data_IF_351493277433
#
_entry.id   IF_351493277433
#
_cell.length_a   1.000
_cell.length_b   1.000
_cell.length_c   1.000
_cell.angle_alpha   90.00
_cell.angle_beta   90.00
_cell.angle_gamma   90.00
#
_symmetry.space_group_name_H-M   'P 1'
#
loop_
_entity.id
_entity.type
_entity.pdbx_description
1 polymer ?
#
# COMPACT_ATOMS: atom_id res chain seq x y z
N UNK A 1 -29.97 12.32 25.60
CA UNK A 1 -30.58 12.53 23.84
C UNK A 1 -31.12 13.41 24.31
N UNK A 2 -32.38 13.87 24.80
CA UNK A 2 -33.31 15.01 24.74
C UNK A 2 -32.63 16.26 25.48
N UNK A 3 -31.01 16.27 26.16
CA UNK A 3 -30.59 17.50 27.12
C UNK A 3 -29.79 18.30 25.75
N UNK A 4 -29.17 17.14 25.20
CA UNK A 4 -28.24 17.51 23.79
C UNK A 4 -29.22 18.66 22.68
N UNK A 5 -30.32 18.03 22.25
CA UNK A 5 -31.35 18.56 21.56
C UNK A 5 -31.65 19.92 22.14
N UNK A 6 -31.97 19.63 23.50
CA UNK A 6 -32.22 21.16 23.98
C UNK A 6 -31.55 22.66 23.98
N UNK A 7 -29.91 22.27 24.27
CA UNK A 7 -28.64 22.62 23.66
C UNK A 7 -28.53 23.27 21.85
N UNK A 8 -28.96 22.42 21.34
CA UNK A 8 -28.74 22.80 19.73
C UNK A 8 -29.64 23.57 19.19
N UNK A 9 -31.32 23.30 20.02
CA UNK A 9 -32.29 24.11 19.61
C UNK A 9 -32.08 25.77 20.27
N UNK A 10 -31.15 25.85 21.19
CA UNK A 10 -30.85 27.55 22.01
C UNK A 10 -29.48 27.61 20.98
N UNK A 11 -28.26 27.31 20.58
CA UNK A 11 -27.53 27.77 19.80
C UNK A 11 -28.17 28.45 18.20
N UNK A 12 -29.35 27.75 17.59
CA UNK A 12 -29.65 28.41 16.65
C UNK A 12 -30.29 29.78 17.00
N UNK A 13 -31.07 29.78 18.01
CA UNK A 13 -31.67 31.36 18.59
C UNK A 13 -31.26 32.40 18.88
N UNK A 14 -29.46 31.66 18.87
CA UNK A 14 -28.44 33.30 19.39
C UNK A 14 -27.98 33.24 18.38
N UNK A 15 -27.99 33.46 17.08
CA UNK A 15 -27.56 32.58 15.44
C UNK A 15 -28.15 34.04 14.65
N UNK A 16 -29.74 33.79 15.24
CA UNK A 16 -30.48 35.43 14.92
C UNK A 16 -30.68 36.72 15.00
N UNK A 17 -30.20 37.51 13.98
CA UNK A 17 -30.08 38.88 14.56
C UNK A 17 -31.47 39.31 15.18
N UNK A 18 -31.52 40.29 15.67
CA UNK A 18 -32.83 40.97 16.49
C UNK A 18 -34.18 41.45 15.67
N UNK A 19 -33.65 41.43 14.02
CA UNK A 19 -34.94 41.78 13.41
C UNK A 19 -34.93 40.22 12.90
N UNK A 20 -34.44 39.55 12.65
CA UNK A 20 -34.94 38.04 12.39
C UNK A 20 -35.78 37.37 13.45
N UNK A 21 -35.28 37.81 14.72
CA UNK A 21 -36.36 37.04 15.71
C UNK A 21 -37.48 37.89 16.20
N UNK A 22 -38.02 39.02 15.71
CA UNK A 22 -39.15 40.18 15.99
C UNK A 22 -39.72 38.91 14.80
N UNK A 23 -39.50 38.57 13.63
CA UNK A 23 -39.59 38.57 12.27
C UNK A 23 -40.23 36.87 12.43
N UNK A 24 -40.15 36.10 12.92
CA UNK A 24 -40.27 34.73 13.49
C UNK A 24 -41.88 34.85 14.21
N UNK A 25 -41.60 35.92 15.49
CA UNK A 25 -42.66 36.10 16.24
C UNK A 25 -44.00 36.61 15.13
N UNK A 26 -43.49 37.37 14.33
CA UNK A 26 -44.53 37.95 13.38
C UNK A 26 -45.30 37.62 12.16
N UNK A 27 -44.32 36.54 11.82
CA UNK A 27 -44.87 35.48 11.14
C UNK A 27 -45.87 34.37 11.70
N UNK A 28 -45.55 33.99 12.90
CA UNK A 28 -46.12 33.10 14.00
C UNK A 28 -47.75 33.61 13.86
N UNK A 29 -47.90 35.07 14.17
CA UNK A 29 -49.25 35.59 14.31
C UNK A 29 -49.91 35.89 12.54
N UNK A 30 -49.15 36.48 11.65
CA UNK A 30 -49.74 36.99 10.64
C UNK A 30 -49.58 35.92 9.62
N UNK A 31 -48.87 34.73 9.54
CA UNK A 31 -48.91 34.25 8.62
C UNK A 31 -49.69 32.50 8.67
N UNK A 32 -49.34 32.16 10.31
CA UNK A 32 -50.04 30.83 10.80
C UNK A 32 -50.99 31.11 11.54
N UNK A 33 -51.31 32.30 12.06
CA UNK A 33 -52.73 32.85 12.42
C UNK A 33 -52.79 32.60 13.79
N UNK A 34 -51.40 32.38 14.65
CA UNK A 34 -51.94 32.15 16.09
C UNK A 34 -52.12 33.47 17.21
N UNK A 35 -52.63 33.14 17.88
CA UNK A 35 -52.80 34.38 19.02
C UNK A 35 -51.88 34.73 19.74
N UNK A 36 -52.20 35.92 19.82
CA UNK A 36 -51.02 36.79 20.82
C UNK A 36 -51.34 36.04 22.19
N UNK A 37 -52.29 35.64 22.58
CA UNK A 37 -52.29 34.68 24.03
C UNK A 37 -51.86 33.48 23.88
N UNK A 38 -51.79 32.80 22.87
CA UNK A 38 -51.26 31.30 22.84
C UNK A 38 -49.78 31.44 22.54
N UNK A 39 -49.30 32.26 22.28
CA UNK A 39 -47.74 33.08 21.85
C UNK A 39 -47.48 33.20 23.29
N UNK A 40 -48.13 33.83 23.99
CA UNK A 40 -47.76 34.61 25.12
C UNK A 40 -47.69 33.03 26.56
N UNK A 41 -48.50 32.20 26.14
CA UNK A 41 -48.61 31.52 27.47
C UNK A 41 -47.35 30.07 26.68
N UNK A 42 -47.53 29.99 25.48
CA UNK A 42 -46.05 29.10 25.13
C UNK A 42 -44.55 29.91 25.33
N UNK A 43 -44.44 30.82 25.46
CA UNK A 43 -43.09 31.61 25.49
C UNK A 43 -43.14 32.15 26.82
N UNK A 44 -44.05 31.88 27.78
CA UNK A 44 -43.91 32.17 29.19
C UNK A 44 -43.39 33.98 29.60
N UNK A 45 -44.85 34.47 28.84
CA UNK A 45 -44.95 36.08 28.80
C UNK A 45 -45.79 36.37 28.80
N UNK A 46 -45.73 38.29 29.12
CA UNK A 46 -47.20 38.54 29.39
C UNK A 46 -48.09 38.80 27.62
N UNK A 47 -48.84 39.14 27.39
CA UNK A 47 -49.53 39.73 25.86
C UNK A 47 -48.88 40.89 25.71
N UNK A 48 -49.19 41.49 26.65
CA UNK A 48 -48.22 42.78 26.35
C UNK A 48 -46.44 42.77 25.74
N UNK A 49 -46.18 41.52 26.20
CA UNK A 49 -44.67 41.53 26.09
C UNK A 49 -44.70 40.81 24.79
N UNK A 50 -45.79 40.22 23.55
CA UNK A 50 -45.92 39.35 22.69
C UNK A 50 -45.69 40.87 21.75
N UNK A 51 -46.74 41.78 21.99
CA UNK A 51 -47.50 42.90 21.32
C UNK A 51 -46.42 44.10 21.13
N UNK A 52 -44.75 44.04 22.09
CA UNK A 52 -44.19 44.77 21.81
C UNK A 52 -43.00 44.02 20.68
N UNK A 53 -42.84 43.04 20.96
CA UNK A 53 -42.53 42.03 20.07
C UNK A 53 -43.00 42.07 18.80
N UNK A 54 -44.04 41.99 18.31
CA UNK A 54 -44.83 42.25 16.94
C UNK A 54 -44.43 43.65 16.17
N UNK A 55 -44.58 44.79 17.57
CA UNK A 55 -44.72 45.98 17.10
C UNK A 55 -42.88 46.38 16.72
N UNK A 56 -42.64 45.72 17.24
CA UNK A 56 -40.38 45.69 16.74
C UNK A 56 -40.07 46.78 17.84
N UNK A 57 -41.10 46.54 19.02
CA UNK A 57 -40.78 47.41 20.22
C UNK A 57 -39.90 46.98 21.25
N UNK A 58 -39.97 46.07 21.01
CA UNK A 58 -39.15 45.44 21.48
C UNK A 58 -38.61 43.54 20.82
N UNK A 59 -37.39 43.34 21.49
CA UNK A 59 -36.72 41.74 20.74
C UNK A 59 -37.29 40.67 21.53
N UNK A 60 -37.42 39.60 21.30
CA UNK A 60 -37.98 38.48 21.72
C UNK A 60 -36.39 38.20 22.09
N UNK A 61 -36.35 37.95 23.86
CA UNK A 61 -35.07 36.68 24.10
C UNK A 61 -34.86 35.44 23.42
N UNK A 62 -33.46 34.84 23.69
CA UNK A 62 -33.71 33.73 22.79
C UNK A 62 -34.47 32.42 23.80
N UNK A 63 -33.92 32.88 25.24
CA UNK A 63 -34.58 31.67 25.98
C UNK A 63 -36.11 31.47 26.08
N UNK A 64 -36.94 32.81 25.35
CA UNK A 64 -38.28 32.66 25.20
C UNK A 64 -38.35 32.24 23.91
N UNK A 65 -37.54 32.54 22.45
CA UNK A 65 -38.00 32.13 21.33
C UNK A 65 -37.49 30.37 21.63
N UNK A 66 -36.82 30.07 21.90
CA UNK A 66 -36.32 28.47 22.37
C UNK A 66 -37.53 27.48 23.29
N UNK A 67 -38.34 28.60 24.18
CA UNK A 67 -39.40 28.19 24.48
C UNK A 67 -40.29 28.30 23.97
N UNK A 68 -40.50 29.24 23.03
CA UNK A 68 -41.92 29.23 22.20
C UNK A 68 -41.72 27.66 21.34
N UNK A 69 -40.14 27.76 20.65
CA UNK A 69 -39.97 26.33 19.86
C UNK A 69 -40.25 24.80 20.47
N UNK A 70 -39.48 25.00 21.77
CA UNK A 70 -40.37 23.65 22.70
C UNK A 70 -41.79 23.44 22.64
N UNK A 71 -42.21 24.30 23.09
CA UNK A 71 -43.65 23.80 23.24
C UNK A 71 -44.39 23.78 21.67
N UNK A 72 -44.27 23.97 20.38
CA UNK A 72 -44.46 23.95 19.37
C UNK A 72 -43.61 24.17 17.78
N UNK A 73 -42.79 23.00 18.02
CA UNK A 73 -41.33 22.74 17.65
C UNK A 73 -42.06 22.89 15.76
N UNK A 74 -42.97 22.15 15.27
CA UNK A 74 -43.14 21.95 14.05
C UNK A 74 -43.86 23.38 13.42
N UNK A 75 -44.55 24.13 14.41
CA UNK A 75 -45.06 25.70 13.73
C UNK A 75 -44.20 26.54 13.93
N UNK A 76 -43.10 26.59 15.07
CA UNK A 76 -42.05 27.74 14.92
C UNK A 76 -41.02 27.29 13.49
N UNK A 77 -40.95 26.09 13.77
CA UNK A 77 -39.63 25.75 12.32
C UNK A 77 -40.19 26.57 11.02
N UNK A 78 -41.59 27.04 10.51
CA UNK A 78 -41.98 27.04 9.52
C UNK A 78 -41.62 28.84 9.41
N UNK A 79 -41.57 29.44 10.69
CA UNK A 79 -41.47 31.10 10.80
C UNK A 79 -39.61 30.91 10.87
N UNK A 80 -38.88 30.04 10.94
CA UNK A 80 -37.29 30.51 10.93
C UNK A 80 -37.25 30.38 9.62
N UNK A 81 -36.17 31.74 9.91
CA UNK A 81 -35.27 31.85 8.41
C UNK A 81 -34.55 30.42 8.20
N UNK A 82 -34.21 30.27 6.77
CA UNK A 82 -33.40 29.40 6.52
C UNK A 82 -32.24 29.50 7.20
N UNK A 83 -31.69 28.10 7.89
CA UNK A 83 -30.44 28.28 8.61
C UNK A 83 -29.42 29.16 7.82
N UNK A 84 -28.24 29.44 7.53
CA UNK A 84 -26.91 29.65 6.30
C UNK A 84 -26.95 28.02 7.22
N UNK A 85 -26.32 27.04 6.05
CA UNK A 85 -25.78 25.83 6.26
C UNK A 85 -24.46 26.43 6.61
N UNK A 86 -24.35 25.87 7.66
CA UNK A 86 -23.23 26.21 8.27
C UNK A 86 -22.26 25.35 8.16
N UNK A 87 -21.11 25.49 8.65
CA UNK A 87 -19.70 24.57 7.83
C UNK A 87 -19.97 23.63 8.63
N UNK A 88 -20.48 22.88 9.46
CA UNK A 88 -20.39 21.66 10.94
C UNK A 88 -21.55 20.89 9.74
N UNK A 89 -22.39 21.70 9.68
CA UNK A 89 -23.93 20.80 8.55
C UNK A 89 -23.10 20.34 7.42
N UNK A 90 -22.53 21.41 6.90
CA UNK A 90 -21.78 20.99 5.21
C UNK A 90 -20.84 19.97 4.97
N UNK A 91 -20.06 19.59 6.78
CA UNK A 91 -19.67 18.55 6.82
C UNK A 91 -19.55 17.62 7.30
N UNK A 92 -20.83 17.45 8.37
CA UNK A 92 -21.85 16.26 8.68
C UNK A 92 -22.29 15.95 7.13
N UNK A 93 -22.98 16.59 6.34
CA UNK A 93 -23.80 15.88 5.06
C UNK A 93 -22.37 15.54 4.29
N UNK A 94 -21.05 15.69 4.17
CA UNK A 94 -19.96 15.77 2.91
C UNK A 94 -19.77 13.94 4.20
N UNK A 95 -19.61 14.54 4.94
CA UNK A 95 -19.28 12.86 6.05
C UNK A 95 -20.18 11.71 5.27
N UNK A 96 -21.39 11.98 5.69
CA UNK A 96 -22.57 11.04 5.43
C UNK A 96 -22.73 10.44 3.77
N UNK A 97 -22.14 11.22 3.08
CA UNK A 97 -22.34 11.66 1.60
C UNK A 97 -20.94 10.97 1.13
N UNK A 98 -19.70 10.89 1.75
CA UNK A 98 -18.53 9.62 1.60
C UNK A 98 -18.65 8.17 2.45
N UNK A 99 -19.81 8.55 3.01
CA UNK A 99 -20.05 6.80 3.40
C UNK A 99 -20.64 6.38 2.95
N UNK A 100 -21.55 6.94 2.57
CA UNK A 100 -22.73 6.65 1.40
C UNK A 100 -21.95 6.30 -0.10
N UNK A 101 -20.87 6.69 -0.68
CA UNK A 101 -20.12 6.77 -1.17
C UNK A 101 -19.56 5.53 -1.97
N UNK A 102 -19.06 4.24 -0.67
CA UNK A 102 -18.92 3.14 -0.92
C UNK A 102 -19.63 2.32 -1.01
N UNK A 103 -20.81 2.19 -1.26
CA UNK A 103 -22.58 1.55 -1.86
C UNK A 103 -21.90 1.97 -3.13
N UNK A 104 -21.38 1.42 -4.28
CA UNK A 104 -21.31 1.45 -5.97
C UNK A 104 -22.85 1.84 -6.48
N UNK A 105 -24.12 1.77 -6.07
CA UNK A 105 -25.40 2.26 -6.44
C UNK A 105 -25.63 3.47 -6.47
N UNK A 106 -25.29 3.79 -4.82
CA UNK A 106 -25.86 4.81 -4.34
C UNK A 106 -24.58 5.73 -4.58
N UNK A 107 -23.61 5.74 -4.72
CA UNK A 107 -22.45 6.61 -5.13
C UNK A 107 -22.65 7.02 -7.09
N UNK A 108 -23.21 6.79 -7.49
CA UNK A 108 -23.64 6.74 -8.91
C UNK A 108 -24.85 7.60 -8.88
N UNK A 109 -25.68 7.15 -7.98
CA UNK A 109 -26.84 8.75 -7.66
C UNK A 109 -26.57 9.55 -7.02
N UNK A 110 -26.00 9.50 -6.22
CA UNK A 110 -25.37 10.82 -5.57
C UNK A 110 -24.82 11.48 -6.68
N UNK A 111 -23.87 11.54 -7.56
CA UNK A 111 -23.34 11.57 -8.19
C UNK A 111 -23.78 12.40 -9.65
N UNK A 112 -25.21 11.57 -10.03
CA UNK A 112 -25.91 11.96 -11.04
C UNK A 112 -27.11 13.18 -10.36
N UNK A 113 -27.67 13.03 -9.39
CA UNK A 113 -27.94 13.96 -8.66
C UNK A 113 -27.19 15.44 -8.18
N UNK A 114 -26.16 15.40 -8.05
CA UNK A 114 -24.89 16.58 -7.78
C UNK A 114 -24.75 16.62 -9.39
N UNK A 115 -24.88 16.20 -10.38
CA UNK A 115 -24.44 16.59 -11.84
C UNK A 115 -25.64 17.62 -12.08
N UNK A 116 -26.95 17.10 -11.81
CA UNK A 116 -28.39 17.70 -12.11
C UNK A 116 -28.19 19.37 -11.38
N UNK A 117 -27.87 19.26 -10.40
CA UNK A 117 -27.54 20.59 -9.38
C UNK A 117 -26.82 21.32 -9.91
N UNK A 118 -25.57 20.92 -9.97
CA UNK A 118 -24.12 21.48 -10.67
C UNK A 118 -23.92 21.33 -12.17
N UNK A 119 -24.31 21.55 -13.23
CA UNK A 119 -24.37 20.71 -14.52
C UNK A 119 -22.56 21.03 -14.77
N UNK A 120 -21.65 20.26 -15.05
CA UNK A 120 -20.84 20.63 -15.40
C UNK A 120 -19.57 20.60 -14.53
N UNK A 121 -20.07 21.25 -13.36
CA UNK A 121 -19.03 21.61 -12.00
C UNK A 121 -18.19 20.77 -11.54
N UNK A 122 -19.07 19.74 -10.97
CA UNK A 122 -19.11 18.24 -10.23
C UNK A 122 -17.69 17.85 -10.64
N UNK A 123 -17.93 17.75 -12.00
CA UNK A 123 -16.83 16.83 -13.01
C UNK A 123 -15.75 17.48 -13.09
N UNK A 124 -15.85 18.84 -12.91
CA UNK A 124 -14.15 19.46 -13.29
C UNK A 124 -13.59 19.37 -11.78
N UNK A 125 -14.47 19.71 -10.90
CA UNK A 125 -13.85 19.59 -9.29
C UNK A 125 -13.29 18.09 -8.86
N UNK A 126 -14.17 17.07 -9.27
CA UNK A 126 -13.44 16.03 -9.25
C UNK A 126 -12.78 15.18 -9.67
N UNK A 127 -11.87 15.82 -10.57
CA UNK A 127 -10.78 15.53 -11.64
C UNK A 127 -9.33 16.17 -11.41
N UNK A 128 -8.29 15.58 -11.18
CA UNK A 128 -7.16 15.69 -11.34
C UNK A 128 -6.14 15.60 -12.81
N UNK A 129 -5.87 16.85 -13.36
CA UNK A 129 -5.17 17.15 -14.71
C UNK A 129 -3.57 16.39 -14.27
N UNK A 130 -3.19 15.60 -14.75
CA UNK A 130 -1.31 15.12 -14.19
C UNK A 130 -0.84 15.58 -15.13
N UNK A 131 -0.10 16.57 -14.77
CA UNK A 131 1.52 16.85 -15.25
C UNK A 131 2.32 15.85 -15.73
N UNK A 132 3.35 16.19 -16.13
CA UNK A 132 4.92 15.50 -16.19
C UNK A 132 5.43 16.26 -15.02
N UNK A 133 5.64 17.38 -14.75
CA UNK A 133 6.68 17.59 -13.04
C UNK A 133 5.52 16.75 -11.83
N UNK A 134 4.33 16.43 -12.05
CA UNK A 134 3.53 15.66 -10.97
C UNK A 134 4.33 14.45 -10.91
N UNK A 135 4.23 13.77 -12.19
CA UNK A 135 5.29 12.56 -11.76
C UNK A 135 7.04 12.30 -11.98
N UNK A 136 7.30 13.71 -12.15
CA UNK A 136 8.62 13.77 -11.69
C UNK A 136 8.65 14.01 -10.10
N UNK A 137 8.11 14.56 -9.63
CA UNK A 137 7.99 15.19 -8.42
C UNK A 137 7.86 14.12 -7.30
N UNK A 138 6.51 12.87 -8.06
CA UNK A 138 6.30 11.94 -7.55
C UNK A 138 8.01 10.89 -7.03
N UNK A 139 8.21 11.02 -8.43
CA UNK A 139 9.53 10.24 -8.15
C UNK A 139 10.70 10.79 -7.29
N UNK A 140 11.11 11.98 -7.80
CA UNK A 140 11.63 12.46 -6.07
C UNK A 140 11.54 12.00 -4.89
N UNK A 141 10.23 12.18 -4.50
CA UNK A 141 9.64 12.06 -3.45
C UNK A 141 9.59 10.23 -2.69
N UNK A 142 9.45 9.50 -3.55
CA UNK A 142 9.98 8.17 -3.41
C UNK A 142 10.90 8.15 -3.18
N UNK A 143 12.20 8.15 -3.85
CA UNK A 143 13.29 8.09 -3.57
C UNK A 143 14.11 9.00 -2.42
N UNK A 144 13.10 9.80 -1.94
CA UNK A 144 13.92 10.84 -0.57
C UNK A 144 13.16 9.99 0.02
N UNK A 145 12.08 8.60 0.49
CA UNK A 145 11.60 8.28 1.49
C UNK A 145 12.26 7.21 1.55
N UNK A 146 13.37 6.20 0.69
CA UNK A 146 14.22 5.95 0.31
C UNK A 146 13.66 4.91 0.06
N UNK A 147 12.77 5.03 -1.10
CA UNK A 147 12.30 3.37 -2.03
C UNK A 147 13.12 3.27 -2.73
N UNK A 148 13.64 2.12 -3.19
CA UNK A 148 14.86 1.81 -4.21
C UNK A 148 14.39 2.02 -5.39
N UNK A 149 15.31 2.31 -6.18
CA UNK A 149 15.14 2.56 -7.60
C UNK A 149 14.19 1.99 -8.21
N UNK A 150 14.58 0.59 -8.84
CA UNK A 150 14.03 -0.15 -9.20
C UNK A 150 12.26 -0.56 -8.88
N UNK A 151 11.90 -0.34 -7.62
CA UNK A 151 10.57 0.09 -7.31
C UNK A 151 10.07 1.54 -7.27
N UNK A 152 10.74 2.71 -7.55
CA UNK A 152 10.43 3.55 -7.79
C UNK A 152 9.87 3.40 -9.69
N UNK A 153 10.60 3.12 -10.38
CA UNK A 153 10.56 2.97 -11.88
C UNK A 153 9.34 2.01 -11.91
N UNK A 154 9.31 0.73 -11.16
CA UNK A 154 8.03 -0.03 -11.04
C UNK A 154 7.06 0.86 -11.08
N UNK A 155 6.69 2.17 -9.46
CA UNK A 155 5.49 2.45 -9.99
C UNK A 155 4.74 3.49 -10.66
N UNK A 156 6.36 4.02 -10.99
CA UNK A 156 5.81 4.78 -12.30
C UNK A 156 5.91 4.31 -13.70
N UNK A 157 6.25 2.77 -13.79
CA UNK A 157 5.56 2.43 -14.86
C UNK A 157 4.38 1.85 -15.14
N UNK A 158 3.78 1.41 -14.10
CA UNK A 158 2.23 1.20 -13.68
C UNK A 158 1.05 2.62 -13.99
N UNK A 159 1.71 3.59 -13.30
CA UNK A 159 1.06 4.85 -13.24
C UNK A 159 0.58 5.73 -14.53
N UNK A 160 2.78 5.58 -15.11
CA UNK A 160 2.18 5.89 -16.85
C UNK A 160 1.52 5.15 -17.82
N UNK A 161 1.42 3.55 -17.47
CA UNK A 161 0.59 3.26 -18.33
C UNK A 161 -0.94 3.43 -17.64
N UNK A 162 -1.67 3.58 -16.88
CA UNK A 162 -2.92 4.16 -16.57
C UNK A 162 -3.20 5.54 -16.82
N UNK A 163 -2.46 6.71 -16.86
CA UNK A 163 -2.34 7.87 -17.46
C UNK A 163 -2.59 8.03 -18.30
N UNK A 164 -1.80 6.99 -19.39
CA UNK A 164 -1.58 7.56 -20.75
C UNK A 164 -3.10 6.82 -20.92
N UNK A 165 -3.95 6.13 -20.63
CA UNK A 165 -5.31 4.94 -20.63
C UNK A 165 -6.30 6.19 -20.33
N UNK A 166 -5.97 6.88 -18.92
CA UNK A 166 -6.94 7.95 -18.38
C UNK A 166 -6.63 9.43 -19.01
N UNK A 167 -5.92 9.63 -20.35
CA UNK A 167 -5.79 10.93 -20.85
C UNK A 167 -4.91 11.68 -20.01
N UNK A 168 -4.46 11.18 -19.28
CA UNK A 168 -3.63 12.31 -17.56
C UNK A 168 -4.40 12.85 -17.01
N UNK A 169 -6.25 12.60 -16.45
CA UNK A 169 -6.75 13.04 -15.30
C UNK A 169 -7.00 11.83 -14.65
N UNK A 170 -7.08 12.09 -13.55
CA UNK A 170 -7.64 11.23 -12.11
C UNK A 170 -9.32 11.70 -12.15
N UNK A 171 -10.35 10.49 -12.54
CA UNK A 171 -11.24 11.08 -12.00
C UNK A 171 -11.86 9.90 -11.07
N UNK A 172 -12.97 9.75 -10.68
CA UNK A 172 -13.70 8.53 -10.45
C UNK A 172 -13.58 8.40 -11.61
N UNK A 173 -14.22 8.17 -12.78
CA UNK A 173 -14.65 7.56 -13.92
C UNK A 173 -13.28 6.88 -14.44
N UNK A 174 -12.58 7.93 -14.69
CA UNK A 174 -10.88 7.31 -15.55
C UNK A 174 -10.27 5.82 -14.38
N UNK A 175 -10.58 6.43 -12.80
CA UNK A 175 -10.22 5.43 -11.37
C UNK A 175 -10.75 4.13 -12.38
N UNK A 176 -12.33 3.80 -12.70
CA UNK A 176 -12.84 2.79 -12.81
C UNK A 176 -12.59 1.73 -14.03
N UNK A 177 -11.54 2.35 -14.69
CA UNK A 177 -11.12 1.73 -16.08
C UNK A 177 -9.77 0.50 -15.83
N UNK A 178 -9.45 1.10 -14.26
CA UNK A 178 -8.50 0.00 -13.68
C UNK A 178 -9.27 -1.20 -13.40
N UNK A 179 -10.47 -1.72 -13.26
CA UNK A 179 -11.14 -2.76 -13.47
C UNK A 179 -11.26 -3.74 -14.70
N UNK A 180 -11.00 -3.06 -15.39
CA UNK A 180 -11.07 -3.06 -17.11
C UNK A 180 -9.83 -4.08 -17.38
N UNK A 181 -8.55 -3.99 -16.17
CA UNK A 181 -7.14 -4.75 -16.27
C UNK A 181 -7.76 -5.59 -15.83
N UNK A 182 -7.14 -6.98 -17.06
CA UNK A 182 -7.73 -8.79 -17.22
C UNK A 182 -6.79 -9.11 -15.99
N UNK A 183 -5.65 -8.75 -15.96
CA UNK A 183 -4.72 -9.60 -15.43
C UNK A 183 -4.57 -8.94 -13.84
N UNK A 184 -5.19 -9.84 -12.57
CA UNK A 184 -5.43 -9.25 -11.45
C UNK A 184 -3.89 -8.88 -10.70
N UNK A 185 -2.50 -9.42 -11.16
CA UNK A 185 -1.46 -8.52 -10.33
C UNK A 185 -1.23 -7.64 -11.38
N UNK A 186 -1.49 -7.12 -12.35
CA UNK A 186 -0.87 -5.95 -12.58
C UNK A 186 -1.95 -4.53 -12.31
N UNK A 187 -3.14 -4.69 -12.49
CA UNK A 187 -4.63 -4.40 -11.65
C UNK A 187 -3.92 -4.04 -10.37
N UNK A 188 -3.68 -5.05 -9.22
CA UNK A 188 -3.14 -5.04 -7.77
C UNK A 188 -2.36 -3.75 -8.38
N UNK A 189 -1.36 -3.62 -8.68
CA UNK A 189 0.11 -2.92 -8.85
C UNK A 189 -0.42 -1.81 -9.09
N UNK A 190 -1.08 -1.34 -10.17
CA UNK A 190 -1.41 -0.31 -10.86
C UNK A 190 -2.53 0.42 -9.72
N UNK A 191 -3.37 -0.08 -8.80
CA UNK A 191 -4.48 0.60 -7.95
C UNK A 191 -2.91 1.29 -6.81
N UNK A 192 -2.00 0.17 -6.44
CA UNK A 192 -0.62 0.61 -5.49
C UNK A 192 0.41 2.32 -5.92
N UNK A 193 0.26 1.44 -7.38
CA UNK A 193 1.11 2.96 -7.29
C UNK A 193 0.05 4.14 -7.56
N UNK A 194 -1.09 4.16 -8.01
CA UNK A 194 -2.30 5.27 -7.68
C UNK A 194 -2.54 5.56 -6.43
N UNK A 195 -3.06 4.88 -5.52
CA UNK A 195 -2.98 5.15 -4.52
C UNK A 195 -1.56 5.94 -4.18
N UNK A 196 -0.42 5.48 -4.16
CA UNK A 196 0.45 6.26 -3.87
C UNK A 196 0.86 7.27 -4.26
N UNK A 197 0.52 7.69 -5.69
CA UNK A 197 0.65 8.56 -6.08
C UNK A 197 -0.35 10.06 -5.79
N UNK A 198 -1.91 9.44 -5.63
CA UNK A 198 -2.62 10.10 -4.65
C UNK A 198 -2.23 10.79 -3.51
N UNK A 199 -1.32 9.64 -2.51
CA UNK A 199 -1.60 10.01 -1.34
C UNK A 199 -0.02 10.98 -0.75
N UNK A 200 0.82 11.42 -2.04
CA UNK A 200 2.18 12.17 -1.92
C UNK A 200 1.72 13.05 -2.85
N UNK A 201 1.48 12.99 -4.14
CA UNK A 201 1.64 14.05 -5.06
C UNK A 201 0.19 15.14 -5.28
N UNK A 202 -0.95 14.51 -4.95
CA UNK A 202 -2.70 15.28 -5.42
C UNK A 202 -2.64 15.31 -3.99
N UNK A 203 -2.31 14.76 -3.24
CA UNK A 203 -2.89 15.65 -1.43
C UNK A 203 -1.96 16.49 -0.80
N UNK A 204 -0.50 16.68 -1.49
CA UNK A 204 -0.03 18.02 -1.52
C UNK A 204 -0.23 19.35 -1.90
N UNK A 205 -1.12 19.30 -3.14
CA UNK A 205 -1.86 20.18 -3.58
C UNK A 205 -3.57 20.97 -3.36
N UNK A 206 -3.62 19.13 -3.22
CA UNK A 206 -5.53 19.61 -3.25
C UNK A 206 -5.73 18.56 -2.53
N UNK A 207 -5.43 17.95 -0.91
CA UNK A 207 -5.70 17.37 0.36
C UNK A 207 -7.38 16.77 0.16
N UNK A 208 -8.27 17.50 0.11
CA UNK A 208 -10.03 17.28 -0.16
C UNK A 208 -9.95 16.42 -1.47
N UNK A 209 -9.49 16.39 -2.65
CA UNK A 209 -10.20 16.14 -3.75
C UNK A 209 -8.80 14.89 -3.33
N UNK A 210 -8.02 15.11 -3.28
CA UNK A 210 -7.12 13.23 -2.80
C UNK A 210 -7.66 12.57 -1.86
N UNK A 211 -8.25 12.95 -0.86
CA UNK A 211 -8.93 11.90 -0.28
C UNK A 211 -10.51 11.55 -1.12
N UNK A 212 -11.29 12.11 -1.75
CA UNK A 212 -12.19 11.59 -2.54
C UNK A 212 -11.61 10.55 -3.84
N UNK A 213 -10.74 10.73 -4.09
CA UNK A 213 -10.29 9.84 -5.23
C UNK A 213 -9.43 8.89 -4.35
N UNK A 214 -8.71 8.65 -3.54
CA UNK A 214 -7.79 7.91 -2.74
C UNK A 214 -9.05 6.75 -2.07
N UNK A 215 -10.59 6.90 -1.51
CA UNK A 215 -11.29 6.26 -1.21
C UNK A 215 -12.56 5.84 -2.24
N UNK A 216 -12.35 6.08 -3.51
CA UNK A 216 -12.93 6.10 -4.98
C UNK A 216 -12.45 4.24 -5.21
N UNK A 217 -11.90 3.87 -4.79
CA UNK A 217 -11.35 2.47 -5.24
C UNK A 217 -10.62 1.98 -3.88
N UNK A 218 -11.08 0.40 -3.89
CA UNK A 218 -9.96 -0.65 -3.21
C UNK A 218 -8.96 -1.27 -3.92
N UNK A 219 -7.76 -1.59 -2.68
CA UNK A 219 -6.70 -2.28 -3.40
C UNK A 219 -7.59 -3.97 -3.26
N UNK A 220 -7.45 -4.68 -4.80
CA UNK A 220 -8.24 -6.17 -5.00
C UNK A 220 -6.70 -7.08 -4.15
N UNK A 221 -7.66 -7.61 -3.73
CA UNK A 221 -7.18 -8.48 -3.05
C UNK A 221 -6.55 -10.03 -3.86
N UNK A 222 -5.52 -10.04 -4.52
CA UNK A 222 -5.25 -11.27 -5.23
C UNK A 222 -4.46 -12.19 -4.80
N UNK A 223 -6.37 -13.20 -4.32
CA UNK A 223 -5.78 -14.66 -4.67
C UNK A 223 -4.61 -15.18 -5.10
N UNK A 224 -3.09 -15.48 -4.63
CA UNK A 224 -1.80 -16.39 -4.85
C UNK A 224 -2.49 -17.99 -4.84
N UNK A 225 -2.92 -18.54 -5.54
CA UNK A 225 -2.50 -19.96 -6.01
C UNK A 225 -1.64 -20.53 -6.12
N UNK A 226 -1.38 -21.06 -4.64
CA UNK A 226 0.01 -21.40 -4.19
C UNK A 226 0.43 -23.28 -4.89
N UNK A 227 -0.31 -23.58 -5.88
CA UNK A 227 -0.20 -24.57 -6.33
C UNK A 227 1.61 -24.55 -7.23
N UNK A 228 2.65 -24.51 -6.58
CA UNK A 228 3.83 -24.46 -6.86
C UNK A 228 4.19 -26.07 -6.77
N UNK A 229 4.73 -26.45 -7.98
CA UNK A 229 5.67 -27.56 -8.17
C UNK A 229 6.47 -27.25 -7.46
N UNK A 230 7.11 -27.83 -5.93
CA UNK A 230 8.55 -28.72 -5.76
C UNK A 230 9.48 -29.16 -6.51
N UNK A 231 10.85 -28.56 -6.71
CA UNK A 231 11.51 -29.79 -7.74
C UNK A 231 12.04 -30.93 -6.45
N UNK A 232 12.28 -31.87 -6.76
CA UNK A 232 12.92 -33.03 -6.16
C UNK A 232 14.51 -32.86 -6.43
N UNK A 233 15.47 -33.37 -5.40
CA UNK A 233 16.88 -33.17 -5.10
C UNK A 233 17.51 -33.93 -6.85
N UNK A 234 16.64 -34.48 -7.34
CA UNK A 234 17.29 -35.41 -8.57
C UNK A 234 17.24 -34.44 -9.54
N UNK A 235 16.05 -33.86 -9.76
CA UNK A 235 15.40 -32.49 -10.55
C UNK A 235 16.97 -31.71 -10.69
N UNK A 236 16.75 -31.13 -9.36
CA UNK A 236 17.60 -29.73 -9.17
C UNK A 236 19.36 -30.09 -9.58
N UNK A 237 19.75 -31.98 -9.17
CA UNK A 237 20.97 -32.54 -9.12
C UNK A 237 20.91 -32.17 -11.02
N UNK A 238 20.05 -32.85 -12.30
CA UNK A 238 20.40 -33.24 -13.10
C UNK A 238 20.58 -31.61 -13.88
N UNK A 239 19.77 -30.65 -13.63
CA UNK A 239 20.24 -29.46 -14.44
C UNK A 239 21.31 -29.22 -13.66
N UNK A 240 22.01 -28.83 -12.57
CA UNK A 240 23.18 -28.36 -12.52
C UNK A 240 24.39 -29.46 -13.37
N UNK A 241 24.21 -31.01 -13.48
CA UNK A 241 25.21 -31.65 -14.10
C UNK A 241 25.26 -31.38 -15.56
N UNK A 242 23.44 -30.55 -16.36
CA UNK A 242 23.83 -29.58 -17.79
C UNK A 242 24.73 -28.48 -17.56
N UNK A 243 24.09 -27.77 -16.35
CA UNK A 243 24.59 -26.54 -16.34
C UNK A 243 26.49 -26.81 -15.81
N UNK A 244 26.45 -27.67 -15.58
CA UNK A 244 28.63 -28.12 -15.27
C UNK A 244 29.14 -28.11 -17.36
N UNK A 245 28.24 -28.68 -17.95
CA UNK A 245 28.76 -29.03 -19.25
C UNK A 245 28.44 -27.98 -19.81
N UNK A 246 27.79 -26.57 -19.90
CA UNK A 246 27.56 -25.20 -20.50
C UNK A 246 28.86 -24.49 -19.56
N UNK A 247 28.61 -24.12 -18.27
CA UNK A 247 29.55 -23.15 -17.28
C UNK A 247 29.59 -23.50 -16.35
N UNK A 248 31.01 -23.30 -15.83
CA UNK A 248 31.47 -24.05 -14.86
C UNK A 248 30.64 -22.62 -14.03
N UNK A 249 30.34 -21.80 -14.24
CA UNK A 249 30.17 -20.21 -13.41
C UNK A 249 28.39 -20.28 -13.26
N UNK A 250 27.51 -21.01 -14.49
CA UNK A 250 26.34 -21.45 -14.16
C UNK A 250 26.03 -22.72 -13.21
N UNK A 251 27.15 -23.43 -13.29
CA UNK A 251 26.60 -24.95 -12.37
C UNK A 251 27.26 -24.15 -10.55
N UNK A 252 28.42 -23.18 -10.64
CA UNK A 252 28.94 -22.79 -9.11
C UNK A 252 27.23 -22.41 -8.83
N UNK A 253 27.05 -21.17 -9.42
CA UNK A 253 25.56 -20.13 -9.52
C UNK A 253 24.37 -21.09 -9.09
N UNK A 254 23.96 -22.58 -9.89
CA UNK A 254 22.76 -22.94 -9.47
C UNK A 254 23.08 -23.71 -8.15
N UNK A 255 24.15 -24.60 -8.40
CA UNK A 255 24.61 -25.28 -6.94
C UNK A 255 24.23 -24.44 -5.72
N UNK A 256 25.15 -23.27 -5.41
CA UNK A 256 25.25 -22.31 -4.42
C UNK A 256 23.80 -21.94 -3.93
N UNK A 257 22.84 -21.19 -5.29
CA UNK A 257 21.23 -20.91 -4.91
C UNK A 257 20.16 -22.35 -4.81
N UNK A 258 20.75 -23.73 -4.85
CA UNK A 258 20.15 -24.91 -4.78
C UNK A 258 20.38 -25.30 -3.68
N UNK A 259 21.54 -25.53 -2.85
CA UNK A 259 22.25 -25.46 -0.94
C UNK A 259 21.74 -24.42 -0.21
N UNK A 260 21.29 -22.59 -0.43
CA UNK A 260 21.24 -22.25 0.41
C UNK A 260 20.02 -21.40 0.29
N UNK A 261 19.35 -21.61 -0.84
CA UNK A 261 18.34 -20.53 -1.22
C UNK A 261 18.49 -18.86 -1.29
N UNK A 262 20.10 -18.99 -1.24
CA UNK A 262 20.03 -17.18 -1.67
C UNK A 262 19.67 -16.95 -2.34
N UNK A 263 19.05 -15.27 -2.50
CA UNK A 263 19.07 -14.79 -3.60
C UNK A 263 19.78 -14.44 -4.55
N UNK A 264 19.23 -14.62 -6.10
CA UNK A 264 20.42 -14.37 -7.48
C UNK A 264 20.73 -13.51 -7.17
N UNK A 265 20.00 -11.99 -7.08
CA UNK A 265 20.78 -10.34 -6.80
C UNK A 265 21.44 -10.53 -6.00
N UNK A 266 22.02 -11.41 -4.86
CA UNK A 266 22.83 -11.14 -3.80
C UNK A 266 24.16 -12.12 -4.36
N UNK A 267 23.77 -13.59 -4.80
CA UNK A 267 25.25 -14.30 -5.06
C UNK A 267 25.56 -13.06 -5.94
N UNK A 268 24.84 -12.84 -6.77
CA UNK A 268 26.12 -12.04 -8.20
C UNK A 268 26.41 -10.61 -7.66
N UNK A 269 25.81 -10.30 -6.67
CA UNK A 269 26.85 -8.73 -6.42
C UNK A 269 28.02 -9.33 -5.42
N UNK A 270 27.88 -10.52 -4.62
CA UNK A 270 29.08 -11.33 -4.25
C UNK A 270 29.95 -10.71 -4.57
N UNK A 271 31.26 -10.28 -3.37
CA UNK A 271 33.19 -10.10 -3.88
C UNK A 271 33.96 -11.21 -3.92
N UNK A 272 35.21 -11.49 -4.37
CA UNK A 272 35.86 -12.16 -4.12
C UNK A 272 36.38 -12.62 -2.67
N UNK A 273 36.84 -11.45 -2.34
CA UNK A 273 36.94 -11.08 -0.84
C UNK A 273 36.11 -11.26 0.37
N UNK A 274 34.70 -11.54 -0.55
CA UNK A 274 33.92 -12.27 0.94
C UNK A 274 33.91 -13.94 0.87
N UNK A 275 33.99 -14.20 0.08
CA UNK A 275 34.34 -15.97 0.31
C UNK A 275 35.86 -16.50 1.17
N UNK A 276 35.13 -16.91 2.07
CA UNK A 276 35.88 -17.16 3.62
C UNK A 276 35.84 -18.97 3.37
N UNK A 277 36.81 -19.59 2.91
CA UNK A 277 36.89 -21.09 2.14
C UNK A 277 36.83 -21.87 3.50
N UNK A 278 37.96 -21.50 4.29
CA UNK A 278 38.46 -21.76 5.61
C UNK A 278 37.39 -21.48 6.31
N UNK A 279 35.99 -20.26 6.46
CA UNK A 279 35.07 -20.59 7.26
C UNK A 279 34.18 -20.86 7.16
N UNK A 280 34.09 -21.83 5.50
CA UNK A 280 32.84 -22.32 4.70
C UNK A 280 31.68 -21.36 4.96
N UNK A 281 32.05 -20.11 4.71
CA UNK A 281 30.90 -18.80 4.56
C UNK A 281 31.91 -17.65 3.05
N UNK A 282 30.18 -17.74 2.76
CA UNK A 282 30.52 -16.82 1.76
C UNK A 282 29.48 -15.09 2.27
N UNK A 283 30.59 -14.08 2.69
CA UNK A 283 30.07 -12.83 2.86
C UNK A 283 29.25 -12.48 1.36
N UNK A 284 28.22 -11.43 1.47
CA UNK A 284 27.02 -11.16 0.44
C UNK A 284 27.17 -9.57 0.59
N UNK A 285 27.63 -8.97 1.30
CA UNK A 285 27.85 -7.51 1.95
C UNK A 285 26.88 -7.09 2.18
N UNK A 286 26.79 -5.49 2.53
CA UNK A 286 25.80 -4.40 3.01
C UNK A 286 24.84 -4.71 1.92
N UNK A 287 23.11 -5.18 2.31
CA UNK A 287 22.28 -5.05 1.15
C UNK A 287 21.13 -4.16 2.50
N UNK A 288 20.76 -2.92 1.27
CA UNK A 288 19.74 -1.89 1.79
C UNK A 288 17.96 -2.38 2.22
N UNK A 289 17.65 -2.11 3.07
CA UNK A 289 16.31 -2.51 3.53
C UNK A 289 15.82 -4.14 4.06
N UNK A 290 14.56 -4.45 4.56
CA UNK A 290 14.42 -5.27 5.41
C UNK A 290 14.86 -6.86 4.75
N UNK A 291 15.51 -7.30 3.34
CA UNK A 291 15.60 -8.52 3.05
C UNK A 291 16.76 -8.37 2.96
N UNK A 292 17.56 -8.67 4.37
CA UNK A 292 19.37 -8.71 4.53
C UNK A 292 19.65 -9.82 4.81
N UNK A 293 20.22 -10.41 3.94
CA UNK A 293 21.26 -11.61 4.25
C UNK A 293 23.13 -10.94 3.97
N UNK A 294 23.50 -10.80 5.03
CA UNK A 294 24.44 -10.57 5.28
C UNK A 294 25.62 -11.78 4.67
N UNK A 295 25.48 -13.10 4.96
CA UNK A 295 26.25 -14.16 4.41
C UNK A 295 25.41 -15.40 4.24
N UNK A 296 26.03 -16.72 3.72
CA UNK A 296 25.96 -17.85 3.22
C UNK A 296 27.11 -18.84 3.49
N UNK A 297 26.35 -20.30 4.31
CA UNK A 297 27.50 -21.19 4.59
C UNK A 297 27.34 -21.48 3.63
N UNK A 298 28.56 -22.69 3.40
CA UNK A 298 28.58 -23.79 2.45
C UNK A 298 29.19 -24.77 2.80
N UNK A 299 28.63 -25.96 2.37
CA UNK A 299 29.10 -27.02 2.49
C UNK A 299 30.18 -27.79 2.29
N UNK A 300 30.76 -29.30 2.44
CA UNK A 300 32.46 -29.15 2.26
C UNK A 300 32.29 -29.37 0.93
N UNK A 301 31.50 -30.04 0.21
CA UNK A 301 31.26 -30.66 -1.47
C UNK A 301 31.06 -28.93 -2.00
N UNK A 302 30.37 -27.90 -1.65
CA UNK A 302 30.66 -26.98 -2.07
C UNK A 302 32.27 -25.95 -1.63
N UNK A 303 32.83 -26.01 -0.59
CA UNK A 303 33.67 -25.65 -1.03
C UNK A 303 35.18 -26.10 -1.56
N UNK A 304 34.73 -27.52 -1.53
CA UNK A 304 35.97 -28.22 -2.26
C UNK A 304 35.46 -27.95 -3.63
N UNK A 305 34.82 -27.73 -4.69
CA UNK A 305 34.56 -27.49 -5.72
C UNK A 305 34.94 -26.23 -5.90
N UNK A 306 34.08 -24.96 -5.15
CA UNK A 306 34.84 -23.87 -5.26
C UNK A 306 36.18 -23.77 -5.12
N UNK A 307 37.10 -24.77 -4.46
CA UNK A 307 38.43 -24.36 -4.55
C UNK A 307 39.14 -24.68 -6.06
N UNK A 308 38.84 -25.96 -5.84
CA UNK A 308 39.54 -27.05 -7.18
C UNK A 308 38.91 -26.79 -8.37
N UNK A 309 37.95 -26.18 -8.42
CA UNK A 309 37.09 -26.73 -10.03
C UNK A 309 36.89 -24.81 -10.15
N UNK A 310 36.07 -24.01 -9.23
CA UNK A 310 35.84 -23.09 -9.76
C UNK A 310 36.35 -21.70 -10.41
N UNK A 311 37.19 -21.58 -8.57
CA UNK A 311 38.22 -20.37 -8.80
C UNK A 311 39.59 -20.71 -9.76
N UNK A 312 40.17 -21.66 -10.11
CA UNK A 312 41.54 -22.51 -11.26
C UNK A 312 40.34 -21.76 -12.25
N UNK A 313 38.95 -22.02 -12.58
CA UNK A 313 38.36 -21.49 -13.73
C UNK A 313 37.96 -20.10 -13.94
N UNK A 314 37.74 -19.51 -12.97
CA UNK A 314 37.37 -18.04 -12.85
C UNK A 314 38.70 -17.14 -13.43
N UNK A 315 39.88 -17.88 -12.43
CA UNK A 315 40.99 -16.79 -12.82
C UNK A 315 41.31 -17.17 -14.17
N UNK A 316 41.13 -18.21 -15.17
CA UNK A 316 41.20 -18.05 -17.03
C UNK A 316 40.42 -17.88 -17.30
N UNK A 317 39.01 -17.54 -16.84
CA UNK A 317 38.15 -16.90 -17.95
C UNK A 317 38.63 -15.34 -17.63
N UNK A 318 38.74 -14.57 -16.75
CA UNK A 318 39.22 -13.25 -16.30
C UNK A 318 40.35 -12.92 -17.28
N UNK A 319 41.31 -13.49 -16.91
CA UNK A 319 42.65 -13.19 -18.24
C UNK A 319 42.48 -13.48 -19.38
N UNK A 320 41.80 -14.74 -20.04
CA UNK A 320 41.43 -14.70 -21.14
C UNK A 320 40.36 -13.77 -22.07
N UNK A 321 39.59 -13.03 -21.16
CA UNK A 321 38.68 -11.61 -21.18
C UNK A 321 39.60 -10.56 -20.70
N UNK A 322 40.38 -10.46 -20.08
CA UNK A 322 40.72 -8.97 -19.75
C UNK A 322 40.30 -8.65 -18.68
N UNK A 323 39.37 -9.30 -17.96
CA UNK A 323 38.44 -8.69 -17.15
C UNK A 323 39.54 -8.34 -15.56
N UNK A 324 39.49 -7.04 -15.02
CA UNK A 324 40.05 -6.97 -13.75
C UNK A 324 38.83 -6.63 -12.76
N UNK A 325 37.84 -8.21 -12.28
CA UNK A 325 36.82 -7.82 -11.87
C UNK A 325 36.71 -8.54 -10.22
N UNK A 326 36.39 -7.31 -9.55
CA UNK A 326 35.91 -7.78 -8.18
C UNK A 326 35.13 -8.70 -7.42
N UNK A 327 34.05 -8.86 -8.87
CA UNK A 327 33.17 -9.99 -8.57
C UNK A 327 33.45 -11.52 -8.12
N UNK A 328 32.81 -12.03 -7.17
CA UNK A 328 33.21 -13.38 -7.45
C UNK A 328 32.58 -14.15 -9.09
N UNK A 329 31.32 -13.96 -9.23
CA UNK A 329 30.80 -14.30 -10.18
C UNK A 329 30.97 -13.02 -11.23
N UNK A 330 31.80 -13.27 -12.53
CA UNK A 330 32.51 -12.13 -13.71
C UNK A 330 31.29 -12.14 -14.20
N UNK A 331 30.56 -12.97 -14.59
CA UNK A 331 29.82 -13.20 -15.89
C UNK A 331 28.54 -11.94 -15.69
N UNK A 332 27.82 -11.56 -17.35
CA UNK A 332 26.69 -11.10 -17.17
C UNK A 332 25.65 -11.83 -16.78
N UNK A 333 24.50 -10.89 -16.10
CA UNK A 333 23.35 -11.69 -15.80
C UNK A 333 22.62 -12.19 -17.13
N UNK A 334 22.50 -11.68 -18.24
CA UNK A 334 21.71 -12.20 -19.28
C UNK A 334 22.49 -13.35 -19.80
N UNK A 335 23.70 -13.27 -19.75
CA UNK A 335 24.55 -14.69 -20.39
C UNK A 335 24.41 -15.64 -19.03
N UNK A 336 24.40 -15.92 -17.96
CA UNK A 336 23.85 -16.33 -16.86
C UNK A 336 22.40 -17.05 -17.17
N UNK A 337 21.39 -16.17 -17.77
CA UNK A 337 20.26 -16.58 -17.75
C UNK A 337 20.44 -17.45 -19.20
N UNK A 338 21.21 -16.96 -20.06
CA UNK A 338 21.19 -18.13 -21.27
C UNK A 338 21.30 -19.35 -20.59
N UNK A 339 22.72 -19.42 -20.35
CA UNK A 339 23.02 -20.75 -19.84
C UNK A 339 21.98 -21.77 -18.70
N UNK A 340 21.68 -20.86 -17.99
CA UNK A 340 20.49 -21.71 -17.35
C UNK A 340 19.22 -22.06 -17.73
N UNK A 341 18.68 -21.39 -18.86
CA UNK A 341 17.74 -21.45 -19.52
C UNK A 341 17.94 -23.19 -19.99
N UNK A 342 19.03 -23.11 -20.93
CA UNK A 342 19.90 -24.05 -21.84
C UNK A 342 19.67 -25.20 -20.71
N UNK A 343 20.47 -25.25 -19.61
CA UNK A 343 20.74 -26.30 -18.95
C UNK A 343 19.60 -26.80 -18.56
N UNK A 344 18.58 -26.10 -17.96
CA UNK A 344 16.94 -26.52 -17.90
C UNK A 344 16.29 -27.39 -19.32
N UNK A 345 16.48 -26.72 -20.33
CA UNK A 345 15.95 -27.54 -21.27
C UNK A 345 16.56 -28.53 -21.41
N UNK A 346 18.17 -28.90 -21.55
CA UNK A 346 18.63 -29.88 -21.60
C UNK A 346 17.92 -30.75 -21.06
N UNK A 347 18.32 -30.51 -19.87
CA UNK A 347 17.60 -31.13 -18.72
C UNK A 347 16.04 -31.67 -18.34
N UNK A 348 15.03 -31.34 -19.86
CA UNK A 348 13.84 -31.59 -19.36
C UNK A 348 12.69 -31.06 -18.54
N UNK A 349 13.66 -30.12 -18.07
CA UNK A 349 13.00 -29.46 -16.47
C UNK A 349 13.09 -27.43 -16.29
N UNK A 350 12.50 -27.35 -18.17
CA UNK A 350 12.07 -25.64 -18.66
C UNK A 350 11.48 -24.72 -17.25
N UNK A 351 10.55 -25.28 -16.74
CA UNK A 351 9.69 -24.78 -15.87
C UNK A 351 10.29 -24.50 -14.38
N UNK A 352 12.00 -24.96 -14.08
CA UNK A 352 11.95 -24.83 -12.68
C UNK A 352 13.12 -23.75 -12.90
N UNK A 353 12.56 -22.65 -12.52
CA UNK A 353 13.37 -21.69 -12.41
C UNK A 353 13.58 -21.19 -11.55
N UNK A 354 14.94 -20.08 -11.49
CA UNK A 354 16.41 -20.19 -9.90
C UNK A 354 15.40 -19.76 -8.89
N UNK A 355 14.49 -18.94 -9.45
CA UNK A 355 13.61 -18.25 -8.01
C UNK A 355 12.98 -19.09 -7.26
N UNK A 356 12.46 -20.62 -7.67
CA UNK A 356 12.12 -21.76 -7.41
C UNK A 356 13.43 -22.65 -6.06
N UNK A 357 14.30 -22.48 -6.60
CA UNK A 357 15.35 -23.12 -5.80
C UNK A 357 15.28 -22.61 -4.29
N UNK A 358 14.94 -21.33 -3.85
CA UNK A 358 14.82 -21.35 -2.43
C UNK A 358 13.70 -21.43 -2.01
N UNK A 359 12.35 -21.93 -2.59
CA UNK A 359 10.88 -22.73 -2.44
C UNK A 359 12.08 -24.22 -1.78
N UNK A 360 12.24 -24.70 -2.68
CA UNK A 360 13.18 -26.40 -2.77
C UNK A 360 13.96 -26.60 -1.46
N UNK A 361 14.58 -25.85 -1.17
CA UNK A 361 15.70 -25.78 -0.23
C UNK A 361 15.00 -25.17 1.07
N UNK A 362 13.56 -24.22 1.09
CA UNK A 362 12.85 -24.08 2.04
C UNK A 362 12.35 -25.88 2.51
N UNK A 363 11.11 -25.91 1.60
CA UNK A 363 10.85 -27.22 1.65
C UNK A 363 12.12 -28.25 1.99
N UNK A 364 12.96 -28.62 1.60
CA UNK A 364 14.03 -29.85 1.79
C UNK A 364 14.17 -29.88 3.24
N UNK A 365 14.64 -28.34 3.70
CA UNK A 365 14.71 -28.06 5.45
C UNK A 365 13.58 -28.50 5.86
N UNK A 366 12.85 -28.10 5.55
CA UNK A 366 11.65 -28.45 6.38
C UNK A 366 10.86 -30.03 7.03
N UNK A 367 11.36 -30.31 5.34
CA UNK A 367 10.78 -31.97 5.46
C UNK A 367 12.10 -33.06 6.22
N UNK A 368 13.45 -32.44 6.56
CA UNK A 368 13.96 -32.93 6.85
C UNK A 368 14.46 -32.64 8.75
N UNK A 369 12.98 -31.58 9.21
CA UNK A 369 13.04 -31.59 10.33
C UNK A 369 13.25 -30.01 10.91
N UNK A 370 14.00 -29.20 9.79
CA UNK A 370 14.58 -27.86 10.31
C UNK A 370 13.69 -27.12 10.67
N UNK A 371 13.64 -25.86 11.95
CA UNK A 371 12.60 -25.15 12.41
C UNK A 371 12.39 -24.01 11.13
N UNK A 372 10.73 -23.36 11.14
CA UNK A 372 11.01 -22.44 10.09
C UNK A 372 11.41 -21.04 10.60
N UNK A 373 11.75 -20.77 11.44
CA UNK A 373 12.16 -19.90 11.98
C UNK A 373 13.89 -19.49 11.42
N UNK A 374 14.53 -20.60 11.78
CA UNK A 374 16.16 -20.97 11.53
C UNK A 374 15.97 -21.13 9.86
N UNK A 375 15.45 -21.51 8.95
CA UNK A 375 15.13 -21.48 7.63
C UNK A 375 14.83 -19.99 7.11
N UNK A 376 13.79 -19.35 7.66
CA UNK A 376 13.60 -18.34 7.25
C UNK A 376 14.84 -17.08 7.54
N UNK A 377 15.59 -17.35 8.12
CA UNK A 377 16.81 -16.26 9.09
C UNK A 377 17.87 -16.85 7.99
N UNK A 378 18.32 -17.93 7.27
CA UNK A 378 19.27 -19.03 6.53
C UNK A 378 18.95 -17.86 5.08
N UNK A 379 17.57 -17.90 4.89
CA UNK A 379 17.19 -17.14 3.55
C UNK A 379 17.08 -15.53 3.80
N UNK A 380 17.19 -15.39 4.81
CA UNK A 380 17.30 -13.17 4.91
C UNK A 380 15.93 -13.06 4.70
N UNK A 381 14.65 -13.75 5.47
CA UNK A 381 13.73 -13.41 4.90
C UNK A 381 13.45 -12.89 6.77
N UNK A 382 12.42 -11.26 6.39
CA UNK A 382 11.89 -10.69 7.72
C UNK A 382 11.25 -12.04 8.49
N UNK A 383 11.60 -11.75 9.95
CA UNK A 383 10.88 -12.54 10.86
C UNK A 383 9.24 -12.38 11.66
N UNK A 384 8.28 -12.32 11.93
CA UNK A 384 7.35 -12.03 12.32
C UNK A 384 8.16 -11.07 13.96
N UNK A 385 7.50 -10.03 13.89
CA UNK A 385 8.16 -8.56 14.89
C UNK A 385 8.57 -9.19 16.44
N UNK A 386 7.59 -10.41 16.66
CA UNK A 386 7.77 -10.98 18.06
C UNK A 386 8.85 -12.10 18.24
N UNK A 387 8.93 -12.44 17.44
CA UNK A 387 10.10 -13.54 16.66
C UNK A 387 11.68 -12.57 16.52
N UNK A 388 11.57 -11.71 15.86
CA UNK A 388 12.49 -10.76 15.20
C UNK A 388 13.40 -10.48 17.01
N UNK A 389 12.68 -9.34 17.92
CA UNK A 389 13.09 -8.81 18.99
C UNK A 389 13.73 -10.28 19.95
N UNK A 390 13.14 -11.43 20.33
CA UNK A 390 13.25 -12.62 20.41
C UNK A 390 14.86 -13.16 20.05
N UNK A 391 14.86 -12.77 19.10
CA UNK A 391 16.38 -13.18 18.13
C UNK A 391 17.64 -12.52 18.18
N UNK A 392 17.19 -11.50 18.25
CA UNK A 392 17.91 -9.95 18.44
C UNK A 392 18.44 -9.78 19.61
N UNK A 393 17.83 -10.29 21.05
CA UNK A 393 17.66 -9.80 22.38
C UNK A 393 17.99 -11.42 23.22
N UNK A 394 17.94 -12.51 22.84
CA UNK A 394 18.03 -13.70 23.38
C UNK A 394 18.92 -14.54 23.15
N UNK A 395 19.58 -14.65 21.74
CA UNK A 395 20.41 -15.76 21.12
C UNK A 395 21.78 -15.19 21.04
N UNK A 396 22.50 -15.13 21.67
CA UNK A 396 24.21 -14.49 22.24
C UNK A 396 24.71 -15.39 20.76
N UNK A 397 25.21 -16.55 20.43
CA UNK A 397 25.61 -17.13 19.02
C UNK A 397 24.84 -17.62 17.86
N UNK A 398 24.31 -17.42 17.54
CA UNK A 398 23.13 -16.85 16.29
C UNK A 398 23.89 -17.83 15.32
N UNK A 399 24.91 -16.88 15.06
CA UNK A 399 25.39 -17.56 13.75
C UNK A 399 25.72 -18.99 14.07
N UNK A 400 26.78 -19.52 15.03
CA UNK A 400 26.96 -20.74 15.08
C UNK A 400 25.69 -21.89 15.28
N UNK A 401 24.57 -21.16 15.37
CA UNK A 401 23.03 -22.14 15.68
C UNK A 401 22.25 -22.49 14.25
N UNK A 402 22.79 -21.15 13.69
CA UNK A 402 22.39 -21.39 12.09
C UNK A 402 23.33 -22.25 11.02
N UNK A 403 24.43 -21.91 11.73
CA UNK A 403 25.58 -22.81 11.01
C UNK A 403 25.48 -24.85 11.30
N UNK A 404 24.98 -24.96 12.78
CA UNK A 404 24.83 -25.90 12.84
C UNK A 404 23.30 -26.94 11.77
N UNK A 405 22.37 -25.43 11.77
CA UNK A 405 20.90 -26.33 11.06
C UNK A 405 21.92 -26.30 9.25
N UNK A 406 22.01 -25.38 9.32
CA UNK A 406 22.74 -25.62 7.69
C UNK A 406 23.57 -26.66 7.25
N UNK A 407 24.92 -26.89 8.15
CA UNK A 407 25.56 -28.48 8.16
C UNK A 407 24.70 -29.82 8.34
N UNK A 408 23.60 -29.44 8.96
CA UNK A 408 22.31 -31.02 9.32
C UNK A 408 21.75 -31.07 8.12
N UNK A 409 20.65 -29.83 8.05
CA UNK A 409 19.52 -30.23 7.12
C UNK A 409 19.60 -29.36 5.63
N UNK A 410 20.67 -29.02 5.35
CA UNK A 410 20.94 -28.38 3.69
C UNK A 410 20.76 -29.36 2.67
N UNK A 411 20.51 -29.32 1.87
CA UNK A 411 20.19 -30.16 0.23
C UNK A 411 22.31 -29.78 0.15
N UNK A 412 22.62 -30.88 -0.34
CA UNK A 412 23.97 -31.43 -0.89
C UNK A 412 24.50 -32.00 -2.09
N UNK A 413 24.24 -30.13 -3.28
CA UNK A 413 24.10 -30.34 -4.58
C UNK A 413 25.66 -30.70 -4.89
N UNK A 414 27.03 -30.17 -4.75
CA UNK A 414 27.91 -30.31 -4.86
C UNK A 414 28.65 -32.00 -5.00
N UNK A 415 29.85 -32.36 -5.41
CA UNK A 415 29.91 -33.39 -5.11
C UNK A 415 31.06 -33.11 -3.57
N UNK A 416 30.61 -34.33 -2.78
CA UNK A 416 31.44 -34.42 -1.64
C UNK A 416 32.44 -35.11 -2.03
#
# INVERSE_FOLDING_TARGET
>A
MEADKLKADEYYFYKLTDEQRVEVVRCLIERLGLSVSDIAKAAGVSKTAVSKWVSGRAVPQVDKLAALHAAMPETVARCLPEPPVGRIEVDRCLSSLAQATRDPALRDYILQRLEMLFPGQIKRQLAYSVTREDVELFRGMLLSEGVAKDTADEYLRYLTKFLIQAGWVISPDTISKIYTIETPHVRRKTVVALKRFIDTSIKTKEPQLANLLYDAFTTPKVKVKNHFKVPTIEEVRRIWDEANKISTCAATIWGLLAETGVRLDHLLRAKLDGLQLDKRRLLLGEVAGPKRQPLIFLTDGAVKYLRETYLPWRERFCRQLQLNSHKLFPCREETLYQWLKEAREKAGLAWLEPKLLRKFVAQFMLDAGADLADIAMLQGRALPSGLAVTVEHYIIDYERRLRQVFDKFAPKIFPQ
#
